data_IF_253674131241
#
_entry.id   IF_253674131241
#
_cell.length_a   1.000
_cell.length_b   1.000
_cell.length_c   1.000
_cell.angle_alpha   90.00
_cell.angle_beta   90.00
_cell.angle_gamma   90.00
#
_symmetry.space_group_name_H-M   'P 1'
#
loop_
_entity.id
_entity.type
_entity.pdbx_description
1 polymer ?
#
# COMPACT_ATOMS: atom_id res chain seq x y z
N UNK A 1 -6.22 12.44 -5.14
CA UNK A 1 -5.65 12.18 -3.39
C UNK A 1 -4.48 13.45 -3.81
N UNK A 2 -3.80 12.48 -5.11
CA UNK A 2 -2.33 13.92 -5.65
C UNK A 2 -2.51 14.85 -5.43
N UNK A 3 -3.64 15.16 -6.92
CA UNK A 3 -3.87 16.43 -7.36
C UNK A 3 -4.28 17.19 -6.26
N UNK A 4 -5.21 17.07 -4.75
CA UNK A 4 -4.88 17.69 -3.72
C UNK A 4 -3.90 17.90 -3.05
N UNK A 5 -2.93 17.72 -2.91
CA UNK A 5 -1.52 17.89 -2.36
C UNK A 5 -0.97 17.03 -1.57
N UNK A 6 -2.15 16.05 -1.32
CA UNK A 6 -1.75 14.08 -0.46
C UNK A 6 -1.45 13.28 -1.08
N UNK A 7 -0.16 13.01 0.02
CA UNK A 7 0.48 12.09 -0.40
C UNK A 7 0.22 10.47 0.67
N UNK A 8 1.08 9.31 0.09
CA UNK A 8 1.05 8.30 1.10
C UNK A 8 2.17 8.82 2.18
N UNK A 9 1.86 8.63 3.30
CA UNK A 9 3.02 9.17 4.40
C UNK A 9 3.68 7.12 4.60
N UNK A 10 2.64 6.70 4.82
CA UNK A 10 3.27 5.29 5.55
C UNK A 10 2.00 3.92 5.02
N UNK A 11 3.14 3.19 4.85
CA UNK A 11 1.58 1.98 4.49
C UNK A 11 1.83 0.57 4.87
N UNK A 12 1.33 -0.35 5.21
CA UNK A 12 1.39 -1.87 5.46
C UNK A 12 1.09 -2.32 3.72
N UNK A 13 1.82 -3.17 3.34
CA UNK A 13 1.15 -3.90 2.55
C UNK A 13 0.49 -5.13 2.71
N UNK A 14 0.18 -5.84 2.01
CA UNK A 14 -0.95 -7.15 2.31
C UNK A 14 -0.63 -8.16 3.22
N UNK A 15 -1.15 -8.31 4.31
CA UNK A 15 -1.45 -9.19 5.39
C UNK A 15 -2.38 -9.71 5.56
N UNK A 16 -2.63 -10.70 6.20
CA UNK A 16 -3.84 -11.53 7.48
C UNK A 16 -3.82 -10.81 8.51
N UNK A 17 -5.19 -10.35 8.58
CA UNK A 17 -5.60 -9.70 9.75
C UNK A 17 -5.89 -10.78 10.86
N UNK A 18 -5.81 -10.51 11.72
CA UNK A 18 -5.69 -11.27 13.16
C UNK A 18 -6.90 -10.51 13.89
N UNK A 19 -7.89 -10.81 14.25
CA UNK A 19 -8.82 -10.27 14.98
C UNK A 19 -8.85 -10.46 16.66
N UNK A 20 -7.54 -11.76 16.85
CA UNK A 20 -7.27 -12.39 18.02
C UNK A 20 -8.69 -12.88 18.79
N UNK A 21 -9.90 -12.86 18.14
CA UNK A 21 -10.85 -13.88 18.36
C UNK A 21 -11.36 -15.05 17.68
N UNK A 22 -12.11 -16.26 18.10
CA UNK A 22 -12.38 -17.09 17.84
C UNK A 22 -12.90 -17.32 16.59
N UNK A 23 -13.81 -16.56 16.10
CA UNK A 23 -13.95 -15.79 14.81
C UNK A 23 -13.85 -15.20 14.48
N UNK A 24 -12.41 -15.46 13.34
CA UNK A 24 -11.85 -14.60 12.51
C UNK A 24 -12.51 -13.87 11.36
N UNK A 25 -12.29 -12.92 10.56
CA UNK A 25 -12.74 -12.57 9.28
C UNK A 25 -12.48 -13.34 8.07
N UNK A 26 -11.04 -13.48 8.32
CA UNK A 26 -10.23 -14.35 7.08
C UNK A 26 -10.01 -13.41 6.04
N UNK A 27 -9.94 -11.87 6.76
CA UNK A 27 -9.83 -10.85 5.09
C UNK A 27 -7.92 -10.62 5.20
N UNK A 28 -7.59 -10.45 4.24
CA UNK A 28 -6.20 -9.30 3.61
C UNK A 28 -6.34 -7.97 4.19
N UNK A 29 -5.58 -7.42 4.86
CA UNK A 29 -5.90 -5.88 4.80
C UNK A 29 -4.58 -4.89 4.29
N UNK A 30 -4.52 -4.09 4.05
CA UNK A 30 -3.49 -2.83 3.97
C UNK A 30 -4.00 -1.60 4.95
N UNK A 31 -2.73 -1.01 5.35
CA UNK A 31 -3.00 0.08 6.13
C UNK A 31 -2.46 1.31 5.45
N UNK A 32 -3.12 2.18 5.00
CA UNK A 32 -2.34 3.73 4.11
C UNK A 32 -2.65 4.55 5.37
N UNK A 33 -1.70 5.60 6.00
CA UNK A 33 -1.67 6.39 6.19
C UNK A 33 -1.40 7.91 5.11
N UNK A 34 -2.10 8.70 5.18
CA UNK A 34 -2.35 10.00 4.59
C UNK A 34 -1.37 11.48 4.96
N UNK A 35 -0.70 11.99 4.57
CA UNK A 35 -0.63 13.50 5.05
C UNK A 35 -0.13 14.28 4.33
N UNK A 36 -0.08 15.83 4.01
CA UNK A 36 0.41 16.32 3.62
C UNK A 36 1.90 17.29 3.46
N UNK A 37 2.69 16.48 4.15
CA UNK A 37 3.77 16.56 4.45
C UNK A 37 4.99 16.39 3.63
N UNK A 38 6.01 16.44 4.47
CA UNK A 38 7.26 16.34 3.52
C UNK A 38 8.24 14.81 4.36
N UNK A 39 8.00 14.65 5.02
CA UNK A 39 8.91 13.46 5.61
C UNK A 39 9.12 12.61 4.99
N UNK A 40 10.19 11.60 4.94
CA UNK A 40 10.75 10.34 3.92
C UNK A 40 9.34 9.70 4.68
N UNK A 41 9.01 8.64 3.37
CA UNK A 41 8.16 7.82 4.09
C UNK A 41 8.21 6.11 4.49
N UNK A 42 7.21 5.72 4.70
CA UNK A 42 7.52 4.34 5.29
C UNK A 42 7.05 3.36 4.74
N UNK A 43 7.34 2.22 4.34
CA UNK A 43 6.63 0.99 3.99
C UNK A 43 7.23 -0.33 4.50
N UNK A 44 5.89 -0.77 4.98
CA UNK A 44 6.39 -2.20 5.91
C UNK A 44 5.28 -3.42 5.16
N UNK A 45 6.86 -3.76 4.35
CA UNK A 45 6.63 -5.46 3.80
C UNK A 45 6.39 -6.48 4.71
N UNK A 46 5.84 -7.60 4.15
CA UNK A 46 5.74 -8.79 4.58
C UNK A 46 5.98 -9.81 3.97
N UNK A 47 7.00 -10.48 4.28
CA UNK A 47 7.75 -12.19 3.39
C UNK A 47 6.89 -12.92 3.69
N UNK A 48 6.24 -13.00 5.15
CA UNK A 48 5.04 -13.93 5.64
C UNK A 48 3.64 -13.26 5.78
N UNK A 49 2.83 -13.46 5.00
CA UNK A 49 1.45 -12.49 5.16
C UNK A 49 0.97 -12.90 6.39
N UNK A 50 1.73 -13.69 7.77
CA UNK A 50 0.89 -13.95 8.92
C UNK A 50 2.28 -13.29 9.86
N UNK A 51 3.27 -12.90 9.44
CA UNK A 51 4.30 -13.02 10.36
C UNK A 51 4.56 -11.05 10.43
N UNK A 52 5.57 -10.43 11.04
CA UNK A 52 5.64 -9.43 11.30
C UNK A 52 6.86 -8.68 10.22
N UNK A 53 6.14 -6.64 9.65
CA UNK A 53 6.46 -6.49 8.77
C UNK A 53 8.28 -6.30 8.73
N UNK A 54 8.71 -5.89 8.14
CA UNK A 54 10.20 -5.09 7.18
C UNK A 54 9.90 -4.04 7.41
N UNK A 55 10.18 -2.84 7.89
CA UNK A 55 10.45 -1.96 7.15
C UNK A 55 11.29 -1.24 6.02
N UNK A 56 10.87 -0.85 4.89
CA UNK A 56 11.81 -0.18 4.01
C UNK A 56 11.45 1.27 3.82
N UNK A 57 12.72 1.90 3.52
CA UNK A 57 12.46 3.82 3.53
C UNK A 57 12.39 4.10 1.99
N UNK A 58 11.22 3.66 1.14
CA UNK A 58 10.92 4.53 -0.29
C UNK A 58 11.32 6.21 -0.08
N UNK A 59 11.38 6.25 -1.89
CA UNK A 59 11.65 7.98 -2.06
C UNK A 59 10.03 8.18 -2.15
N UNK A 60 8.98 7.02 -2.49
CA UNK A 60 7.35 8.09 -2.44
C UNK A 60 7.06 6.44 -2.68
N UNK A 61 5.37 6.71 -2.23
CA UNK A 61 4.79 5.41 -1.98
C UNK A 61 3.42 5.90 -3.08
N UNK A 62 3.25 4.95 -4.45
CA UNK A 62 2.50 5.22 -5.11
C UNK A 62 0.91 4.39 -4.76
N UNK A 63 0.10 4.46 -5.47
CA UNK A 63 -1.19 3.91 -5.09
C UNK A 63 -1.35 2.44 -5.36
N UNK A 64 -0.73 1.82 -5.52
CA UNK A 64 -0.44 0.16 -5.33
C UNK A 64 0.47 0.02 -4.19
N UNK A 65 1.28 0.96 -3.66
CA UNK A 65 2.04 0.85 -2.76
C UNK A 65 3.12 0.40 -2.71
N UNK A 66 3.87 0.69 -4.28
CA UNK A 66 5.23 0.64 -4.33
C UNK A 66 5.81 1.91 -4.38
N UNK A 67 7.29 1.42 -4.29
CA UNK A 67 8.63 2.47 -4.29
C UNK A 67 8.14 2.81 -6.19
N UNK A 68 7.51 3.39 -6.53
CA UNK A 68 7.57 3.97 -7.99
C UNK A 68 6.43 5.20 -8.44
N UNK A 69 6.41 5.68 -9.63
CA UNK A 69 6.16 6.51 -9.93
C UNK A 69 4.49 6.76 -9.85
N UNK A 70 3.73 7.65 -9.87
CA UNK A 70 2.28 7.85 -9.63
C UNK A 70 1.68 7.50 -10.89
N UNK A 71 1.30 5.72 -11.48
CA UNK A 71 0.74 5.54 -12.83
C UNK A 71 -0.86 4.89 -12.04
N UNK A 72 -1.48 5.55 -12.52
CA UNK A 72 -2.75 4.52 -12.82
C UNK A 72 -3.54 3.83 -13.70
N UNK A 73 -3.43 2.57 -13.80
CA UNK A 73 -4.04 1.85 -15.11
C UNK A 73 -5.29 1.88 -14.78
N UNK A 74 -5.84 1.85 -16.23
CA UNK A 74 -7.40 2.33 -16.51
C UNK A 74 -8.25 0.77 -16.79
N UNK A 75 -8.95 0.75 -16.43
CA UNK A 75 -9.55 -0.46 -16.99
C UNK A 75 -10.01 -0.14 -18.73
N UNK A 76 -9.53 -1.07 -19.30
CA UNK A 76 -10.03 -1.19 -20.72
C UNK A 76 -10.33 -2.71 -21.48
N UNK A 77 -11.00 -2.48 -22.01
CA UNK A 77 -12.05 -3.70 -22.85
C UNK A 77 -11.11 -4.05 -24.21
N UNK A 78 -10.15 -2.79 -25.00
CA UNK A 78 -9.81 -3.75 -25.80
C UNK A 78 -8.10 -3.91 -25.82
N UNK A 79 -7.35 -4.16 -26.27
CA UNK A 79 -6.23 -4.30 -26.46
C UNK A 79 -5.12 -2.99 -26.94
N UNK A 80 -4.17 -2.36 -26.28
CA UNK A 80 -3.20 -1.75 -27.05
C UNK A 80 -2.18 -2.47 -27.90
N UNK A 81 -1.90 -2.43 -28.97
CA UNK A 81 -0.93 -3.19 -29.48
C UNK A 81 -1.29 -4.86 -30.32
N UNK A 82 -0.30 -5.45 -31.00
CA UNK A 82 -0.78 -6.35 -31.53
C UNK A 82 -1.22 -7.56 -30.62
#
# INVERSE_FOLDING_TARGET
MVERGWRIRFAHRTFCWDAQTTDNANVHVVIVGFDRGTNAPALYEYDDINGEPVEARPAHINGYLLDASDVFVEARSQKTGP
#
